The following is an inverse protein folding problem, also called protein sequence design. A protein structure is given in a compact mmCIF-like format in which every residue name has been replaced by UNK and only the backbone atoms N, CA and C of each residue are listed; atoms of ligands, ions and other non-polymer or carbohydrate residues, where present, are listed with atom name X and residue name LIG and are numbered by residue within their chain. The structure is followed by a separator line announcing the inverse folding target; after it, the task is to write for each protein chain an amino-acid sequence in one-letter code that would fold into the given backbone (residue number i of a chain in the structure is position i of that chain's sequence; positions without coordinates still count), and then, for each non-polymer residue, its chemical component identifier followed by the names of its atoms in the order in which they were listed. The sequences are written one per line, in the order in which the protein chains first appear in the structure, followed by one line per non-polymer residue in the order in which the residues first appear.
data_IF_284758334563
#
_entry.id   IF_284758334563
#
_cell.length_a   1.000
_cell.length_b   1.000
_cell.length_c   1.000
_cell.angle_alpha   90.00
_cell.angle_beta   90.00
_cell.angle_gamma   90.00
#
_symmetry.space_group_name_H-M   'P 1'
#
loop_
_entity.id
_entity.type
_entity.pdbx_description
1 polymer ?
#
# COMPACT_ATOMS: atom_id res chain seq x y z
N UNK A 1 43.50 -2.07 -44.53
CA UNK A 1 43.02 -2.19 -43.04
C UNK A 1 42.49 -1.15 -42.65
N UNK A 2 40.69 -1.58 -42.27
CA UNK A 2 39.71 -0.59 -42.45
C UNK A 2 38.23 -1.37 -41.56
N UNK A 3 38.77 -1.27 -40.36
CA UNK A 3 37.67 -1.64 -39.33
C UNK A 3 37.00 -0.21 -38.47
N UNK A 4 35.59 -0.21 -38.60
CA UNK A 4 35.49 0.99 -37.58
C UNK A 4 34.64 -0.04 -36.15
N UNK A 5 34.67 0.91 -35.33
CA UNK A 5 33.49 0.62 -33.87
C UNK A 5 33.52 1.48 -33.47
N UNK A 6 32.23 1.90 -33.45
CA UNK A 6 31.36 2.67 -32.54
C UNK A 6 31.60 2.87 -31.48
N UNK A 7 31.08 4.56 -31.37
CA UNK A 7 31.26 4.98 -29.96
C UNK A 7 29.83 5.48 -29.72
N UNK A 8 29.15 4.31 -29.07
CA UNK A 8 27.42 4.99 -29.06
C UNK A 8 26.53 3.83 -27.88
N UNK A 9 27.46 3.89 -26.80
CA UNK A 9 27.07 3.79 -25.46
C UNK A 9 27.68 3.97 -23.82
N UNK A 10 26.80 5.14 -24.01
CA UNK A 10 26.46 5.47 -22.74
C UNK A 10 25.19 6.52 -22.05
N UNK A 11 24.33 6.93 -23.25
CA UNK A 11 22.84 7.27 -22.86
C UNK A 11 22.02 6.60 -22.69
N UNK A 12 21.80 5.29 -22.73
CA UNK A 12 20.79 4.96 -22.56
C UNK A 12 20.44 3.81 -21.28
N UNK A 13 21.58 4.23 -20.31
CA UNK A 13 21.27 3.10 -18.73
C UNK A 13 20.59 4.51 -17.89
N UNK A 14 20.83 5.47 -18.33
CA UNK A 14 20.17 6.79 -17.34
C UNK A 14 18.81 6.85 -17.59
N UNK A 15 18.58 6.84 -18.69
CA UNK A 15 17.13 6.92 -19.15
C UNK A 15 15.97 5.73 -19.14
N UNK A 16 16.60 4.44 -19.46
CA UNK A 16 16.47 2.81 -19.03
C UNK A 16 16.27 3.24 -17.29
N UNK A 17 16.60 3.68 -16.69
CA UNK A 17 16.61 3.79 -15.16
C UNK A 17 15.86 4.64 -14.71
N UNK A 18 15.64 5.81 -15.22
CA UNK A 18 14.57 6.75 -14.91
C UNK A 18 13.02 6.27 -15.49
N UNK A 19 13.03 5.11 -16.50
CA UNK A 19 11.79 5.00 -17.16
C UNK A 19 11.47 3.25 -16.33
N UNK A 20 12.53 2.84 -15.91
CA UNK A 20 12.17 1.94 -14.97
C UNK A 20 12.04 2.22 -13.57
N UNK A 21 12.55 3.51 -13.00
CA UNK A 21 12.08 3.91 -11.97
C UNK A 21 10.66 4.32 -12.34
N UNK A 22 10.40 5.50 -13.14
CA UNK A 22 8.93 6.08 -13.40
C UNK A 22 8.17 4.69 -13.66
N UNK A 23 8.39 3.72 -14.38
CA UNK A 23 7.06 2.64 -14.59
C UNK A 23 7.58 1.86 -12.87
N UNK A 24 8.44 1.88 -12.20
CA UNK A 24 8.32 1.20 -10.75
C UNK A 24 7.81 2.27 -9.96
N UNK A 25 8.00 3.27 -10.17
CA UNK A 25 7.21 4.58 -9.65
C UNK A 25 5.74 5.39 -9.77
N UNK A 26 5.18 4.12 -10.79
CA UNK A 26 3.63 4.08 -10.75
C UNK A 26 3.50 3.45 -9.21
N UNK A 27 3.55 4.98 -8.66
CA UNK A 27 3.27 4.46 -7.10
C UNK A 27 1.51 3.93 -7.12
N UNK A 28 1.85 2.51 -7.00
CA UNK A 28 0.37 1.48 -6.64
C UNK A 28 -0.11 1.69 -5.49
N UNK A 29 -0.98 2.56 -5.15
CA UNK A 29 -1.73 2.89 -4.25
C UNK A 29 -2.83 1.86 -4.67
N UNK A 30 -3.44 0.78 -4.45
CA UNK A 30 -4.46 0.07 -4.80
C UNK A 30 -5.44 0.64 -3.94
N UNK A 31 -6.95 0.88 -4.14
CA UNK A 31 -7.60 0.95 -3.54
C UNK A 31 -8.73 -0.37 -4.22
N UNK A 32 -9.49 -0.45 -2.55
CA UNK A 32 -10.55 -1.28 -2.88
C UNK A 32 -12.30 -0.79 -2.14
N UNK A 33 -13.14 -0.81 -2.62
CA UNK A 33 -14.42 -0.35 -2.46
C UNK A 33 -15.25 -1.40 -1.42
N UNK A 34 -15.55 -1.22 -0.48
CA UNK A 34 -16.91 -1.81 0.49
C UNK A 34 -17.92 -1.13 0.49
N UNK A 35 -19.30 -2.23 -0.05
CA UNK A 35 -20.72 -1.51 0.10
C UNK A 35 -21.40 -2.13 0.99
N UNK A 36 -22.40 -1.26 1.48
CA UNK A 36 -23.14 -2.54 2.47
C UNK A 36 -23.76 -1.53 3.30
N UNK A 37 -24.99 -2.37 4.50
CA UNK A 37 -25.10 -0.71 5.23
C UNK A 37 -24.52 -0.82 6.32
N UNK A 38 -24.75 0.34 6.98
CA UNK A 38 -23.68 0.54 8.18
C UNK A 38 -23.43 0.17 9.16
N UNK A 39 -24.30 -0.63 9.40
CA UNK A 39 -23.93 -1.98 10.27
C UNK A 39 -23.23 -2.97 10.01
N UNK A 40 -23.25 -3.35 8.94
CA UNK A 40 -22.45 -4.09 8.32
C UNK A 40 -21.53 -4.08 8.34
N UNK A 41 -21.00 -2.93 7.74
CA UNK A 41 -19.80 -1.56 7.42
C UNK A 41 -19.16 -1.62 8.67
N UNK A 42 -19.74 -1.44 9.93
CA UNK A 42 -19.09 -1.21 11.58
C UNK A 42 -18.53 -2.60 11.53
N UNK A 43 -19.25 -3.78 11.46
CA UNK A 43 -18.81 -4.57 11.84
C UNK A 43 -17.50 -5.30 10.79
N UNK A 44 -17.84 -5.12 9.48
CA UNK A 44 -16.48 -5.66 8.69
C UNK A 44 -15.50 -4.47 9.00
N UNK A 45 -15.77 -3.16 9.53
CA UNK A 45 -14.59 -2.42 10.00
C UNK A 45 -13.78 -3.04 11.17
N UNK A 46 -14.93 -3.71 12.51
CA UNK A 46 -13.60 -4.13 13.24
C UNK A 46 -13.22 -5.39 13.35
N UNK A 47 -13.20 -6.12 11.76
CA UNK A 47 -12.56 -7.45 11.61
C UNK A 47 -11.43 -6.93 10.83
N UNK A 48 -11.41 -5.84 9.77
CA UNK A 48 -10.43 -5.59 9.01
C UNK A 48 -9.72 -5.30 9.95
N UNK A 49 -9.69 -4.36 11.40
CA UNK A 49 -8.98 -3.87 12.11
C UNK A 49 -8.25 -4.85 12.58
N UNK A 50 -8.89 -5.82 13.10
CA UNK A 50 -8.31 -7.39 13.73
C UNK A 50 -7.72 -8.20 12.87
N UNK A 51 -7.57 -8.24 11.31
CA UNK A 51 -7.16 -8.86 10.43
C UNK A 51 -5.71 -8.15 10.12
N UNK A 52 -6.17 -6.58 9.99
CA UNK A 52 -4.40 -5.75 9.57
C UNK A 52 -3.81 -6.49 10.70
N UNK A 53 -3.95 -5.92 12.05
CA UNK A 53 -3.37 -6.20 13.26
C UNK A 53 -3.02 -7.67 13.34
N UNK A 54 -3.69 -8.49 13.67
CA UNK A 54 -3.82 -10.06 14.01
C UNK A 54 -2.56 -11.08 12.91
N UNK A 55 -3.46 -11.13 11.74
CA UNK A 55 -2.91 -11.57 10.35
C UNK A 55 -1.87 -10.94 9.57
N UNK A 56 -1.85 -9.83 9.09
CA UNK A 56 -1.50 -9.00 8.08
C UNK A 56 0.10 -7.92 8.84
N UNK A 57 0.13 -8.55 10.38
CA UNK A 57 1.33 -7.71 11.54
C UNK A 57 1.31 -6.14 10.64
N UNK A 58 0.30 -5.20 10.51
CA UNK A 58 0.44 -4.13 10.28
C UNK A 58 -0.62 -3.20 11.45
N UNK A 59 0.64 -2.31 11.98
CA UNK A 59 -0.20 -1.79 12.96
C UNK A 59 -0.54 -0.17 12.98
N UNK A 60 -1.46 -0.20 13.96
CA UNK A 60 -2.18 1.41 14.22
C UNK A 60 -0.99 2.46 13.98
N UNK A 61 -1.65 3.53 13.53
CA UNK A 61 -0.67 4.79 13.50
C UNK A 61 -1.64 5.90 14.04
N UNK A 62 -1.66 6.42 15.10
CA UNK A 62 -2.18 7.71 15.64
C UNK A 62 -1.12 9.14 14.66
N UNK A 63 -2.26 9.89 14.06
CA UNK A 63 -1.90 11.11 13.39
C UNK A 63 -3.40 12.13 14.09
N UNK A 64 -2.88 13.04 14.25
CA UNK A 64 -3.89 14.62 14.17
C UNK A 64 -4.54 14.22 12.55
N UNK A 65 -6.20 14.25 13.65
CA UNK A 65 -7.09 14.28 12.59
C UNK A 65 -7.24 12.74 12.10
N UNK A 66 -6.52 11.24 12.36
CA UNK A 66 -7.69 10.11 12.56
C UNK A 66 -8.56 10.91 13.87
N UNK A 67 -9.99 10.77 12.73
CA UNK A 67 -11.02 10.80 13.51
C UNK A 67 -12.38 9.34 13.48
N UNK A 68 -13.47 9.53 13.58
CA UNK A 68 -14.38 8.84 13.37
C UNK A 68 -14.61 8.25 12.17
N UNK A 69 -14.36 8.22 11.61
CA UNK A 69 -14.03 7.35 10.08
C UNK A 69 -12.83 7.65 9.00
N UNK A 70 -12.22 7.48 10.09
CA UNK A 70 -10.27 7.19 9.36
C UNK A 70 -9.39 6.70 10.14
N UNK A 71 -8.87 5.31 9.46
CA UNK A 71 -7.80 4.81 10.34
C UNK A 71 -6.93 4.45 9.25
N UNK A 72 -5.74 4.67 10.41
CA UNK A 72 -4.57 4.54 9.31
C UNK A 72 -3.58 3.58 9.86
N UNK A 73 -2.66 2.49 8.85
CA UNK A 73 -1.92 1.75 9.27
C UNK A 73 -0.82 1.06 9.14
N UNK A 74 0.51 0.84 9.61
CA UNK A 74 1.84 0.50 8.84
C UNK A 74 2.21 -0.70 8.98
N UNK A 75 2.55 -1.16 7.52
CA UNK A 75 4.02 -2.11 7.99
C UNK A 75 5.31 -1.57 7.63
N UNK A 76 6.13 -2.21 8.73
CA UNK A 76 7.59 -1.71 8.97
C UNK A 76 8.05 -0.59 9.37
N UNK A 77 9.23 -0.32 9.97
CA UNK A 77 9.66 0.70 10.95
C UNK A 77 11.44 0.71 10.96
N UNK A 78 11.25 2.02 11.30
CA UNK A 78 12.95 2.29 11.67
C UNK A 78 13.49 1.39 12.42
N UNK A 79 13.36 0.72 13.54
CA UNK A 79 13.58 -0.25 14.27
C UNK A 79 14.04 -1.64 13.79
N UNK A 80 13.29 -1.97 12.49
CA UNK A 80 13.51 -3.07 11.75
C UNK A 80 14.68 -2.82 10.87
N UNK A 81 15.15 -1.84 10.82
CA UNK A 81 16.27 -2.07 9.21
C UNK A 81 17.58 -2.85 9.62
N UNK A 82 17.96 -2.47 10.84
CA UNK A 82 19.19 -3.11 11.33
C UNK A 82 19.37 -4.65 11.65
N UNK A 83 18.52 -4.95 12.06
CA UNK A 83 17.87 -6.19 12.62
C UNK A 83 17.62 -7.32 11.20
N UNK A 84 16.65 -6.68 10.23
CA UNK A 84 16.44 -7.89 9.34
C UNK A 84 17.90 -7.66 8.30
N UNK A 85 18.92 -6.66 8.04
CA UNK A 85 19.78 -7.20 7.54
C UNK A 85 20.47 -7.93 7.88
N UNK A 86 21.16 -8.06 9.08
CA UNK A 86 21.74 -9.13 9.97
C UNK A 86 21.15 -10.50 9.84
N UNK A 87 19.50 -11.22 10.27
CA UNK A 87 19.19 -12.15 9.64
C UNK A 87 19.29 -12.27 8.43
N UNK A 88 18.91 -11.03 7.40
CA UNK A 88 19.06 -11.53 5.98
C UNK A 88 20.07 -12.08 5.10
N UNK A 89 21.14 -11.46 5.80
CA UNK A 89 22.54 -12.13 5.68
C UNK A 89 22.81 -13.60 6.15
N UNK A 90 22.17 -13.88 7.25
CA UNK A 90 22.06 -15.57 7.68
C UNK A 90 20.99 -16.22 7.16
N UNK A 91 20.10 -16.19 6.20
CA UNK A 91 19.46 -17.22 5.92
C UNK A 91 19.18 -17.20 4.35
N UNK A 92 19.38 -18.09 3.32
CA UNK A 92 19.10 -18.24 2.43
C UNK A 92 18.06 -18.87 2.00
N UNK A 93 17.07 -18.40 3.46
CA UNK A 93 15.97 -19.42 2.92
C UNK A 93 14.71 -19.11 3.20
N UNK A 94 13.40 -18.62 2.52
CA UNK A 94 12.15 -18.27 2.83
C UNK A 94 11.71 -16.93 2.89
N UNK A 95 10.76 -16.83 2.11
CA UNK A 95 10.30 -15.22 1.83
C UNK A 95 9.44 -14.63 3.16
N UNK A 96 9.92 -13.28 3.53
CA UNK A 96 8.80 -12.56 4.14
C UNK A 96 9.48 -11.05 3.44
N UNK A 97 8.49 -10.53 2.47
CA UNK A 97 8.69 -9.61 2.01
C UNK A 97 8.95 -8.15 2.43
N UNK A 98 10.03 -7.17 2.50
CA UNK A 98 10.77 -6.50 2.88
C UNK A 98 10.77 -5.48 2.06
N UNK A 99 9.13 -5.23 2.82
CA UNK A 99 7.86 -4.28 1.91
C UNK A 99 7.78 -3.51 3.00
N UNK A 100 7.65 -2.02 3.05
CA UNK A 100 6.73 -1.11 4.26
C UNK A 100 5.66 -0.68 3.28
N UNK A 101 4.76 -0.20 3.66
CA UNK A 101 3.57 0.24 3.24
C UNK A 101 2.76 0.46 4.22
N UNK A 102 1.84 1.66 4.04
CA UNK A 102 1.04 1.87 4.50
C UNK A 102 -0.89 1.79 3.77
N UNK A 103 -1.52 1.36 5.25
CA UNK A 103 -3.00 0.89 4.99
C UNK A 103 -3.79 1.87 5.61
N UNK A 104 -4.76 2.74 5.00
CA UNK A 104 -5.44 3.56 4.87
C UNK A 104 -7.46 3.12 5.03
N UNK A 105 -8.07 3.21 6.39
CA UNK A 105 -9.35 2.73 6.30
C UNK A 105 -10.31 4.34 6.17
N UNK A 106 -10.96 4.18 4.80
CA UNK A 106 -11.77 5.57 4.88
C UNK A 106 -13.06 5.21 5.03
N UNK A 107 -13.91 5.66 5.91
CA UNK A 107 -15.31 5.52 5.64
C UNK A 107 -15.60 6.87 5.25
N UNK A 108 -16.37 6.71 3.95
CA UNK A 108 -16.37 7.34 2.80
C UNK A 108 -18.07 8.60 3.43
N UNK A 109 -18.90 7.38 3.38
CA UNK A 109 -20.52 7.34 3.54
C UNK A 109 -21.15 6.73 4.87
N UNK A 110 -22.23 6.41 5.23
CA UNK A 110 -22.70 5.10 5.96
C UNK A 110 -22.67 4.03 5.22
N UNK A 111 -22.94 4.01 3.51
CA UNK A 111 -22.72 3.08 2.95
C UNK A 111 -21.32 2.55 2.11
N UNK A 112 -20.45 3.34 2.12
CA UNK A 112 -19.26 3.17 1.94
C UNK A 112 -18.02 2.91 2.70
N UNK A 113 -17.29 2.38 2.26
CA UNK A 113 -15.87 1.83 3.30
C UNK A 113 -14.87 1.99 2.09
N UNK A 114 -14.05 2.85 2.01
CA UNK A 114 -12.65 2.69 0.99
C UNK A 114 -11.36 1.42 1.64
N UNK A 115 -10.71 0.71 1.51
CA UNK A 115 -9.12 0.82 2.03
C UNK A 115 -8.40 0.95 0.69
N UNK A 116 -7.38 1.62 1.37
CA UNK A 116 -6.46 1.96 0.16
C UNK A 116 -4.60 2.03 0.62
N UNK A 117 -3.76 1.31 0.13
CA UNK A 117 -3.05 0.85 0.44
C UNK A 117 -1.53 2.35 -0.27
N UNK A 118 -1.11 3.17 0.68
CA UNK A 118 0.30 3.92 0.22
C UNK A 118 1.50 3.75 0.54
N UNK A 119 2.61 3.75 -0.26
CA UNK A 119 3.93 4.16 0.42
C UNK A 119 4.41 2.86 0.00
N UNK A 120 4.19 2.34 -0.78
CA UNK A 120 4.96 0.96 -0.97
C UNK A 120 6.75 1.14 -1.69
N UNK A 121 6.88 1.06 -0.02
CA UNK A 121 8.51 1.25 -0.69
C UNK A 121 9.38 -0.62 -0.41
N UNK A 122 9.66 -0.86 -1.95
CA UNK A 122 10.42 -2.00 -2.44
C UNK A 122 11.54 -1.84 -1.61
N UNK A 123 11.98 -2.38 -0.54
CA UNK A 123 13.90 -3.44 -0.08
C UNK A 123 14.34 -4.05 -0.85
N UNK A 124 13.38 -4.98 -1.91
CA UNK A 124 14.40 -5.37 -2.39
C UNK A 124 13.43 -6.64 -3.81
N UNK A 125 14.02 -6.98 -5.06
CA UNK A 125 13.07 -7.60 -5.68
C UNK A 125 11.68 -8.18 -6.13
N UNK A 126 11.16 -7.73 -5.07
CA UNK A 126 9.24 -8.18 -5.51
C UNK A 126 8.41 -6.77 -5.81
N UNK A 127 7.29 -6.92 -6.75
CA UNK A 127 6.29 -6.37 -6.99
C UNK A 127 5.61 -6.50 -5.90
N UNK A 128 4.80 -5.29 -5.39
CA UNK A 128 3.17 -5.46 -4.45
C UNK A 128 2.62 -5.58 -5.15
N UNK A 129 1.60 -7.37 -4.80
CA UNK A 129 0.63 -6.93 -5.35
C UNK A 129 -0.63 -7.26 -3.91
N UNK A 130 -1.40 -6.85 -4.64
CA UNK A 130 -2.82 -6.54 -3.05
C UNK A 130 -3.05 -7.91 -2.80
N UNK A 131 -3.66 -8.86 -3.88
CA UNK A 131 -4.25 -9.79 -4.04
C UNK A 131 -3.58 -10.94 -3.66
N UNK A 132 -1.95 -10.80 -3.48
CA UNK A 132 -1.06 -11.78 -2.80
C UNK A 132 -0.95 -11.50 -1.14
N UNK A 133 -1.11 -10.17 -0.75
CA UNK A 133 -1.42 -9.76 0.40
C UNK A 133 -2.74 -9.71 1.21
N UNK A 134 -3.92 -9.08 0.72
CA UNK A 134 -4.79 -9.59 1.02
C UNK A 134 -6.25 -10.36 0.95
N UNK A 135 -5.80 -11.26 -0.22
CA UNK A 135 -6.32 -11.59 -1.13
C UNK A 135 -7.81 -12.80 -0.30
N UNK A 136 -6.90 -13.33 0.69
CA UNK A 136 -7.33 -14.44 1.48
C UNK A 136 -8.23 -13.65 2.59
N UNK A 137 -7.49 -12.75 3.31
CA UNK A 137 -8.22 -11.80 4.48
C UNK A 137 -9.81 -11.35 3.68
N UNK A 138 -10.11 -10.96 2.45
CA UNK A 138 -10.85 -10.24 1.88
C UNK A 138 -11.63 -11.43 1.15
N UNK A 139 -11.10 -12.84 1.24
CA UNK A 139 -12.03 -14.04 0.68
C UNK A 139 -12.57 -14.71 1.36
N UNK A 140 -12.04 -13.99 2.91
CA UNK A 140 -12.64 -14.85 4.52
C UNK A 140 -14.03 -13.88 4.72
N UNK A 141 -13.30 -12.58 4.61
CA UNK A 141 -14.69 -11.41 4.83
C UNK A 141 -15.70 -11.45 4.26
N UNK A 142 -15.72 -11.73 2.64
CA UNK A 142 -16.58 -11.78 1.38
C UNK A 142 -17.54 -12.99 1.87
N UNK A 143 -17.13 -14.01 2.89
CA UNK A 143 -18.45 -14.76 2.98
C UNK A 143 -18.69 -14.53 4.45
N UNK A 144 -18.44 -14.46 5.44
CA UNK A 144 -18.92 -13.76 7.16
C UNK A 144 -19.70 -12.66 6.40
N UNK A 145 -19.54 -11.59 5.73
CA UNK A 145 -20.32 -10.45 5.06
C UNK A 145 -21.04 -10.47 4.09
N UNK A 146 -21.74 -11.48 3.91
CA UNK A 146 -22.50 -11.49 2.04
C UNK A 146 -23.47 -10.27 2.12
N UNK A 147 -23.99 -9.57 2.91
CA UNK A 147 -24.52 -8.33 2.72
C UNK A 147 -23.65 -6.93 2.25
N UNK A 148 -22.54 -7.21 2.27
CA UNK A 148 -21.35 -6.32 1.91
C UNK A 148 -20.52 -6.80 0.55
N UNK A 149 -20.84 -6.01 -0.36
CA UNK A 149 -20.65 -5.76 -1.95
C UNK A 149 -18.58 -5.31 -1.47
N UNK A 150 -17.57 -6.04 -2.19
CA UNK A 150 -16.29 -5.80 -1.90
C UNK A 150 -16.24 -5.97 -3.44
N UNK A 151 -15.34 -4.67 -3.49
CA UNK A 151 -15.02 -4.23 -5.44
C UNK A 151 -14.17 -4.48 -6.02
N UNK A 152 -13.45 -4.37 -7.29
CA UNK A 152 -12.40 -5.17 -7.91
C UNK A 152 -10.92 -3.77 -7.23
N UNK A 153 -10.24 -4.27 -7.37
CA UNK A 153 -8.76 -3.51 -6.90
C UNK A 153 -8.96 -2.59 -7.87
N UNK A 154 -8.50 -1.01 -7.69
CA UNK A 154 -8.33 0.25 -8.54
C UNK A 154 -7.23 0.94 -8.07
N UNK A 155 -6.80 2.17 -8.72
CA UNK A 155 -5.50 2.85 -8.42
C UNK A 155 -6.18 4.07 -8.07
N UNK A 156 -5.91 4.69 -7.07
CA UNK A 156 -6.22 5.21 -6.01
C UNK A 156 -6.55 6.84 -6.29
N UNK A 157 -5.47 6.92 -7.61
CA UNK A 157 -5.49 8.24 -8.59
C UNK A 157 -6.42 9.03 -9.09
N UNK A 158 -7.54 7.52 -9.15
CA UNK A 158 -9.03 8.06 -9.79
C UNK A 158 -10.19 8.83 -8.65
N UNK A 159 -9.26 8.53 -7.49
CA UNK A 159 -10.58 9.29 -6.36
C UNK A 159 -10.49 10.73 -6.68
N UNK A 160 -10.81 11.44 -6.08
CA UNK A 160 -11.38 12.95 -6.07
C UNK A 160 -10.10 13.44 -5.04
N UNK A 161 -9.35 14.48 -4.96
CA UNK A 161 -8.33 14.98 -4.05
C UNK A 161 -8.84 15.30 -2.53
N UNK A 162 -10.37 14.87 -2.45
CA UNK A 162 -11.33 15.63 -0.89
C UNK A 162 -10.98 14.08 -0.28
N UNK A 163 -10.87 12.88 -0.87
CA UNK A 163 -10.44 11.77 -0.19
C UNK A 163 -9.41 11.88 0.48
N UNK A 164 -8.69 11.43 1.73
CA UNK A 164 -7.67 11.44 2.22
C UNK A 164 -7.30 9.66 1.90
N UNK A 165 -8.30 8.85 1.12
CA UNK A 165 -7.42 7.73 -0.21
C UNK A 165 -6.72 8.10 -1.16
N UNK A 166 -7.30 9.52 -1.93
CA UNK A 166 -6.23 9.91 -2.86
C UNK A 166 -5.36 10.17 -2.51
N UNK A 167 -4.27 9.69 -3.78
CA UNK A 167 -2.77 10.08 -3.32
C UNK A 167 -2.59 12.14 -2.64
N UNK A 168 -3.15 12.69 -3.22
CA UNK A 168 -3.52 13.99 -3.13
C UNK A 168 -3.60 14.35 -1.73
N UNK A 169 -4.65 14.03 -1.48
CA UNK A 169 -5.87 13.97 -0.11
C UNK A 169 -4.62 13.41 1.07
N UNK A 170 -4.38 11.92 0.98
CA UNK A 170 -3.20 11.28 2.02
C UNK A 170 -2.10 12.58 2.22
N UNK A 171 -1.62 12.77 1.15
CA UNK A 171 -0.16 13.77 1.16
C UNK A 171 -0.66 15.20 1.89
N UNK A 172 -2.14 15.84 1.78
CA UNK A 172 -2.50 16.94 2.27
C UNK A 172 -2.50 16.56 3.97
N UNK A 173 -3.62 15.38 4.26
CA UNK A 173 -3.46 14.63 5.50
C UNK A 173 -2.53 14.39 6.38
N UNK A 174 -1.75 14.05 6.29
CA UNK A 174 -0.63 13.51 6.83
C UNK A 174 0.97 14.49 6.67
N UNK A 175 0.65 15.35 6.04
CA UNK A 175 2.03 16.54 5.71
C UNK A 175 3.27 16.39 4.41
N UNK A 176 2.73 17.38 3.98
CA UNK A 176 3.55 17.02 2.79
C UNK A 176 5.26 16.76 2.69
N UNK A 177 5.47 17.04 4.36
CA UNK A 177 7.25 16.97 4.39
C UNK A 177 7.11 15.15 4.69
N UNK A 178 5.67 14.68 5.18
CA UNK A 178 5.76 13.33 5.92
C UNK A 178 5.71 12.49 4.39
N UNK A 179 4.32 12.64 3.70
CA UNK A 179 4.00 12.10 2.69
C UNK A 179 5.45 12.51 1.27
N UNK A 180 6.09 13.28 1.37
CA UNK A 180 7.54 12.95 0.52
C UNK A 180 8.07 11.13 0.99
N UNK A 181 7.95 11.07 2.40
CA UNK A 181 8.71 9.72 2.49
C UNK A 181 7.74 8.46 1.95
N UNK A 182 6.26 8.79 1.06
CA UNK A 182 5.18 7.44 0.94
C UNK A 182 4.69 7.98 -0.05
N UNK A 183 5.01 8.84 -0.96
CA UNK A 183 4.67 9.00 -2.28
C UNK A 183 5.99 9.18 -3.28
#
# INVERSE_FOLDING_TARGET
MTSPTDGTHSTNSFDEARRALEQSEINHSPAIAFRGTAEDLDRLLAELDLALTSVLDVRPVEIEGTGAGLWLYRRGGRGRWFGAQLLQAMTTQGGMQNVSYHVLLERVDAGDLLLTVHGVRRTLYSVFDPHEVFGAVLTDLSRRYPGVTIGPWFHSSTLPEAFASSPAGFARWIGTARSLGWT
#
